data_IF_058923694058
#
_entry.id   IF_058923694058
#
_cell.length_a   1.000
_cell.length_b   1.000
_cell.length_c   1.000
_cell.angle_alpha   90.00
_cell.angle_beta   90.00
_cell.angle_gamma   90.00
#
_symmetry.space_group_name_H-M   'P 1'
#
loop_
_entity.id
_entity.type
_entity.pdbx_description
1 polymer ?
#
# COMPACT_ATOMS: atom_id res chain seq x y z
N UNK A 1 -12.55 -8.96 -0.07
CA UNK A 1 -11.45 -9.99 -0.15
C UNK A 1 -11.16 -9.71 -1.71
N UNK A 2 -10.06 -9.23 -2.02
CA UNK A 2 -9.54 -9.66 -3.72
C UNK A 2 -8.76 -10.89 -3.87
N UNK A 3 -8.93 -11.88 -4.28
CA UNK A 3 -9.14 -13.07 -4.90
C UNK A 3 -8.17 -13.54 -6.08
N UNK A 4 -8.81 -12.57 -7.21
CA UNK A 4 -8.22 -12.47 -8.41
C UNK A 4 -6.92 -11.92 -9.07
N UNK A 5 -6.08 -12.01 -9.59
CA UNK A 5 -4.97 -11.40 -10.32
C UNK A 5 -5.21 -10.77 -10.95
N UNK A 6 -6.34 -10.50 -11.75
CA UNK A 6 -7.14 -9.56 -12.63
C UNK A 6 -7.86 -8.72 -11.95
N UNK A 7 -8.08 -8.41 -10.95
CA UNK A 7 -8.71 -7.21 -9.94
C UNK A 7 -7.81 -5.80 -10.43
N UNK A 8 -8.67 -5.05 -10.83
CA UNK A 8 -8.29 -3.70 -11.22
C UNK A 8 -6.81 -3.06 -10.40
N UNK A 9 -7.45 -3.13 -8.85
CA UNK A 9 -6.64 -2.59 -8.02
C UNK A 9 -4.73 -3.48 -7.66
N UNK A 10 -5.00 -4.68 -8.33
CA UNK A 10 -4.10 -5.49 -8.41
C UNK A 10 -3.40 -5.11 -9.32
N UNK A 11 -4.05 -5.10 -10.71
CA UNK A 11 -2.98 -4.75 -11.89
C UNK A 11 -2.15 -3.28 -11.53
N UNK A 12 -2.95 -2.20 -11.17
CA UNK A 12 -2.52 -1.13 -10.87
C UNK A 12 -1.55 -0.91 -9.95
N UNK A 13 -1.12 -1.84 -8.68
CA UNK A 13 -0.13 -2.10 -7.94
C UNK A 13 1.50 -2.66 -8.65
N UNK A 14 0.82 -3.75 -9.77
CA UNK A 14 2.09 -3.82 -10.40
C UNK A 14 2.30 -2.63 -11.05
N UNK A 15 1.28 -2.05 -12.12
CA UNK A 15 1.57 -0.49 -13.10
C UNK A 15 2.61 0.43 -12.26
N UNK A 16 2.65 0.39 -10.73
CA UNK A 16 2.84 1.44 -10.00
C UNK A 16 4.48 1.19 -9.93
N UNK A 17 5.07 -0.40 -9.81
CA UNK A 17 6.42 -0.50 -10.18
C UNK A 17 7.27 0.23 -11.23
N UNK A 18 6.94 0.81 -12.05
CA UNK A 18 7.29 1.49 -13.28
C UNK A 18 7.44 2.53 -12.53
N UNK A 19 8.52 3.82 -13.05
CA UNK A 19 9.01 4.75 -12.82
C UNK A 19 7.92 5.72 -13.29
N UNK A 20 7.37 5.53 -14.19
CA UNK A 20 6.35 6.83 -14.94
C UNK A 20 4.74 6.86 -14.62
N UNK A 21 4.61 5.42 -14.34
CA UNK A 21 3.18 5.76 -13.84
C UNK A 21 3.20 5.91 -12.41
N UNK A 22 4.51 5.76 -11.67
CA UNK A 22 4.30 6.60 -10.15
C UNK A 22 5.02 8.08 -10.15
N UNK A 23 4.89 8.79 -11.38
CA UNK A 23 5.04 9.88 -11.82
C UNK A 23 3.22 10.74 -11.97
N UNK A 24 2.98 9.77 -13.07
CA UNK A 24 1.53 10.05 -13.52
C UNK A 24 0.72 10.10 -12.74
N UNK A 25 0.59 8.91 -11.73
CA UNK A 25 -0.91 8.74 -10.80
C UNK A 25 0.18 9.54 -9.05
N UNK A 26 1.27 9.93 -9.33
CA UNK A 26 2.12 10.76 -7.64
C UNK A 26 1.60 10.03 -6.51
N UNK A 27 1.81 8.29 -7.02
CA UNK A 27 2.02 7.25 -5.97
C UNK A 27 2.72 6.67 -5.93
N UNK A 28 3.09 6.02 -4.87
CA UNK A 28 4.82 4.71 -4.74
C UNK A 28 3.87 3.98 -4.24
N UNK A 29 4.68 2.82 -4.09
CA UNK A 29 4.11 1.74 -3.37
C UNK A 29 5.16 1.55 -2.31
N UNK A 30 4.78 1.02 -0.86
CA UNK A 30 5.74 0.89 0.35
C UNK A 30 5.36 -0.73 0.50
N UNK A 31 6.07 -1.37 0.48
CA UNK A 31 5.74 -2.76 1.08
C UNK A 31 6.78 -3.15 2.67
N UNK A 32 6.17 -3.57 3.18
CA UNK A 32 6.56 -4.36 4.75
C UNK A 32 6.07 -3.18 5.95
N UNK A 33 5.93 -3.37 6.87
CA UNK A 33 5.68 -2.84 8.16
C UNK A 33 6.34 -1.60 8.50
N UNK A 34 7.17 -2.04 8.95
CA UNK A 34 8.59 -1.12 9.22
C UNK A 34 8.16 0.29 8.51
N UNK A 35 8.17 -0.09 6.81
CA UNK A 35 8.52 0.51 5.83
C UNK A 35 7.10 1.57 5.92
N UNK A 36 6.19 1.07 5.63
CA UNK A 36 4.65 2.05 6.34
C UNK A 36 4.62 2.77 7.14
N UNK A 37 5.46 2.08 8.10
CA UNK A 37 5.27 3.25 9.83
C UNK A 37 6.15 4.16 9.71
N UNK A 38 7.53 4.07 8.80
CA UNK A 38 7.73 5.22 8.38
C UNK A 38 7.59 6.01 7.78
N UNK A 39 7.12 5.88 6.32
CA UNK A 39 5.99 6.26 5.49
C UNK A 39 5.10 7.40 6.70
N UNK A 40 4.53 6.49 6.92
CA UNK A 40 3.47 7.32 8.28
C UNK A 40 4.28 8.23 9.07
N UNK A 41 5.60 8.21 9.39
CA UNK A 41 6.00 8.89 10.74
C UNK A 41 6.42 9.88 9.64
N UNK A 42 6.73 10.31 8.34
CA UNK A 42 7.08 11.47 7.57
C UNK A 42 6.64 12.17 7.24
N UNK A 43 4.83 12.16 7.82
CA UNK A 43 4.05 12.67 6.77
C UNK A 43 3.54 12.16 5.25
N UNK A 44 3.33 10.88 4.55
CA UNK A 44 3.27 10.33 3.71
C UNK A 44 1.75 10.00 4.17
N UNK A 45 0.85 10.56 3.28
CA UNK A 45 -0.69 9.93 3.32
C UNK A 45 -1.36 8.63 2.39
N UNK A 46 -1.81 7.87 3.68
CA UNK A 46 -1.65 6.60 3.09
C UNK A 46 -3.64 6.08 1.78
N UNK A 47 -3.13 6.11 0.71
CA UNK A 47 -4.14 5.99 -0.50
C UNK A 47 -4.94 4.65 -0.26
N UNK A 48 -4.23 3.37 0.07
CA UNK A 48 -4.92 2.34 -0.67
C UNK A 48 -3.52 1.70 0.60
N UNK A 49 -4.37 0.64 1.40
CA UNK A 49 -3.78 -0.51 2.08
C UNK A 49 -4.41 -1.67 1.55
N UNK A 50 -3.17 -2.63 1.22
CA UNK A 50 -3.47 -4.31 0.65
C UNK A 50 -3.01 -5.08 2.07
N UNK A 51 -4.02 -5.83 2.77
CA UNK A 51 -3.77 -6.81 3.81
C UNK A 51 -3.73 -8.46 3.22
N UNK A 52 -2.86 -8.67 3.87
CA UNK A 52 -3.46 -10.34 3.73
C UNK A 52 -3.34 -10.83 5.31
N UNK A 53 -4.48 -11.49 6.12
CA UNK A 53 -4.66 -11.94 7.30
C UNK A 53 -3.62 -12.81 7.91
N UNK A 54 -3.48 -14.12 6.57
CA UNK A 54 -2.73 -14.76 6.72
C UNK A 54 -0.99 -14.24 7.15
N UNK A 55 -0.73 -13.29 6.23
CA UNK A 55 1.08 -12.85 6.07
C UNK A 55 0.38 -11.97 7.94
N UNK A 56 -0.49 -10.92 8.17
CA UNK A 56 -0.29 -9.71 8.44
C UNK A 56 -0.24 -10.78 10.43
N UNK A 57 -0.77 -11.73 10.64
CA UNK A 57 -1.13 -12.10 12.02
C UNK A 57 -2.05 -11.00 12.71
N UNK A 58 -2.28 -11.86 13.95
CA UNK A 58 -3.50 -11.08 14.66
C UNK A 58 -3.15 -9.56 15.42
N UNK A 59 -2.28 -8.97 15.46
CA UNK A 59 -1.55 -7.76 15.99
C UNK A 59 -0.87 -7.20 15.32
N UNK A 60 -1.50 -6.57 13.92
CA UNK A 60 -1.00 -5.71 13.51
C UNK A 60 -2.05 -4.47 13.41
N UNK A 61 -1.86 -3.75 14.38
CA UNK A 61 -2.52 -2.22 14.38
C UNK A 61 -1.53 -1.40 12.99
N UNK A 62 -1.91 -0.36 12.20
CA UNK A 62 -1.39 0.47 11.86
C UNK A 62 -2.02 1.79 12.13
N UNK A 63 -2.28 2.99 12.55
CA UNK A 63 -2.78 4.00 12.89
C UNK A 63 -2.63 4.79 11.76
N UNK A 64 -3.38 4.65 10.60
CA UNK A 64 -3.19 6.54 9.97
C UNK A 64 -4.18 7.47 10.63
N UNK A 65 -3.47 8.43 10.73
CA UNK A 65 -3.90 9.96 11.25
C UNK A 65 -4.55 9.98 10.33
N UNK A 66 -5.95 9.83 10.27
CA UNK A 66 -6.65 10.95 9.17
C UNK A 66 -6.78 12.62 9.31
N UNK A 67 -6.70 13.09 8.66
CA UNK A 67 -6.66 14.49 8.47
C UNK A 67 -7.63 15.03 8.07
#
# INVERSE_FOLDING_TARGET
>A
MITSKTNPQVKNLIHLQKASERKEQQLIVVEGRREIERALKNDFKLEKLFACGEICGEHTKIEAKET
#
